data_IF_164946759928
#
_entry.id   IF_164946759928
#
_cell.length_a   1.000
_cell.length_b   1.000
_cell.length_c   1.000
_cell.angle_alpha   90.00
_cell.angle_beta   90.00
_cell.angle_gamma   90.00
#
_symmetry.space_group_name_H-M   'P 1'
#
loop_
_entity.id
_entity.type
_entity.pdbx_description
1 polymer ?
#
# COMPACT_ATOMS: atom_id res chain seq x y z
N UNK A 1 3.27 -9.13 -18.53
CA UNK A 1 2.80 -8.71 -17.09
C UNK A 1 3.43 -7.69 -16.87
N UNK A 2 3.04 -6.05 -17.10
CA UNK A 2 3.68 -4.99 -16.90
C UNK A 2 3.97 -4.34 -15.30
N UNK A 3 4.94 -4.40 -14.65
CA UNK A 3 4.77 -4.10 -13.26
C UNK A 3 5.48 -2.45 -13.04
N UNK A 4 4.91 -1.87 -12.91
CA UNK A 4 5.26 -0.37 -12.28
C UNK A 4 5.74 -0.36 -10.93
N UNK A 5 7.36 -0.17 -11.14
CA UNK A 5 7.77 -0.07 -9.24
C UNK A 5 7.74 1.20 -8.86
N UNK A 6 7.08 1.90 -8.50
CA UNK A 6 7.06 3.30 -7.66
C UNK A 6 7.69 3.46 -6.70
N UNK A 7 8.91 3.30 -6.95
CA UNK A 7 10.01 3.51 -5.97
C UNK A 7 10.85 5.19 -5.56
N UNK A 8 10.61 5.54 -6.71
CA UNK A 8 10.71 7.03 -6.37
C UNK A 8 10.20 8.39 -5.64
N UNK A 9 8.93 7.98 -5.34
CA UNK A 9 7.82 9.46 -5.05
C UNK A 9 7.34 9.16 -3.43
N UNK A 10 7.57 8.13 -2.52
CA UNK A 10 7.49 7.79 -1.42
C UNK A 10 8.70 7.96 -0.38
N UNK A 11 9.45 8.56 -0.28
CA UNK A 11 10.45 8.48 0.16
C UNK A 11 10.20 9.58 1.59
N UNK A 12 10.27 8.61 2.57
CA UNK A 12 10.27 8.79 4.21
C UNK A 12 10.69 7.75 4.46
N UNK A 13 11.70 8.07 5.53
CA UNK A 13 12.45 6.64 6.58
C UNK A 13 11.75 6.11 7.47
N UNK A 14 11.23 4.66 6.98
CA UNK A 14 9.77 3.91 7.51
C UNK A 14 9.27 2.83 6.70
N UNK A 15 10.23 2.16 6.38
CA UNK A 15 10.26 1.09 5.06
C UNK A 15 9.53 -0.14 5.44
N UNK A 16 8.87 -0.45 7.05
CA UNK A 16 8.30 -1.69 7.42
C UNK A 16 7.17 -1.83 6.86
N UNK A 17 6.50 -0.28 6.81
CA UNK A 17 4.79 -0.26 6.22
C UNK A 17 4.93 -0.79 4.50
N UNK A 18 5.64 -0.04 3.93
CA UNK A 18 6.18 -0.59 2.14
C UNK A 18 6.40 -2.47 1.93
N UNK A 19 6.87 -3.32 2.35
CA UNK A 19 7.04 -4.37 2.74
C UNK A 19 6.01 -5.46 3.47
N UNK A 20 4.75 -4.38 4.15
CA UNK A 20 3.50 -5.24 4.29
C UNK A 20 2.75 -4.76 3.28
N UNK A 21 2.56 -3.85 2.56
CA UNK A 21 1.84 -3.48 1.64
C UNK A 21 2.25 -4.18 -0.01
N UNK A 22 3.35 -4.59 -0.02
CA UNK A 22 3.93 -5.36 -1.30
C UNK A 22 3.47 -7.01 -1.02
N UNK A 23 3.40 -7.15 0.01
CA UNK A 23 3.27 -8.65 0.63
C UNK A 23 1.87 -8.78 0.08
N UNK A 24 0.82 -8.07 0.65
CA UNK A 24 -0.30 -8.06 0.76
C UNK A 24 -1.00 -7.87 -0.48
N UNK A 25 0.01 -7.35 -1.46
CA UNK A 25 -0.65 -7.01 -3.02
C UNK A 25 -0.39 -8.44 -3.60
N UNK A 26 0.31 -9.22 -3.21
CA UNK A 26 1.68 -10.24 -3.79
C UNK A 26 0.44 -11.54 -3.30
N UNK A 27 0.42 -11.58 -2.04
CA UNK A 27 -0.56 -12.72 -2.05
C UNK A 27 -2.37 -12.72 -2.65
N UNK A 28 -2.90 -11.62 -2.89
CA UNK A 28 -3.85 -11.53 -3.40
C UNK A 28 -3.84 -11.81 -4.88
N UNK A 29 -2.67 -11.29 -5.41
CA UNK A 29 -2.58 -11.94 -7.15
C UNK A 29 -2.11 -13.08 -7.17
N UNK A 30 -1.79 -13.93 -6.17
CA UNK A 30 -2.06 -15.42 -6.17
C UNK A 30 -2.01 -15.98 -6.49
N UNK A 31 -4.10 -15.25 -5.56
CA UNK A 31 -5.13 -16.34 -5.62
C UNK A 31 -6.07 -15.82 -6.84
N UNK A 32 -5.52 -15.40 -8.00
CA UNK A 32 -6.06 -14.40 -9.22
C UNK A 32 -6.94 -13.83 -9.15
N UNK A 33 -6.37 -12.74 -7.98
CA UNK A 33 -6.91 -11.21 -8.11
C UNK A 33 -5.72 -10.18 -8.59
N UNK A 34 -6.51 -9.18 -9.24
CA UNK A 34 -6.11 -8.01 -9.70
C UNK A 34 -6.45 -7.17 -9.08
N UNK A 35 -5.61 -5.92 -8.29
CA UNK A 35 -5.38 -4.65 -7.67
C UNK A 35 -6.22 -4.04 -8.89
N UNK A 36 -7.63 -3.23 -8.34
CA UNK A 36 -8.71 -2.68 -8.99
C UNK A 36 -8.43 -0.91 -8.45
N UNK A 37 -8.54 -1.02 -6.98
CA UNK A 37 -8.09 0.41 -6.82
C UNK A 37 -7.40 0.28 -5.29
N UNK A 38 -6.64 1.29 -4.72
CA UNK A 38 -5.92 1.92 -3.94
C UNK A 38 -6.31 2.78 -3.28
N UNK A 39 -7.09 3.23 -2.25
CA UNK A 39 -6.66 4.88 -1.19
C UNK A 39 -6.22 4.63 -0.55
N UNK A 40 -5.90 5.83 0.01
CA UNK A 40 -5.03 5.59 1.23
C UNK A 40 -5.00 7.17 2.21
N UNK A 41 -5.30 6.97 3.24
CA UNK A 41 -6.11 8.09 4.37
C UNK A 41 -4.64 8.04 5.29
N UNK A 42 -4.28 9.63 5.03
CA UNK A 42 -3.68 9.70 6.34
C UNK A 42 -4.33 10.65 7.21
N UNK A 43 -4.33 10.13 8.36
CA UNK A 43 -4.59 10.76 10.15
C UNK A 43 -3.74 11.28 10.68
N UNK A 44 -3.27 12.66 10.54
CA UNK A 44 -1.90 13.75 11.27
C UNK A 44 -2.21 13.78 12.54
N UNK A 45 -1.73 12.63 13.52
CA UNK A 45 -1.56 13.23 15.09
C UNK A 45 -0.97 14.11 15.00
N UNK A 46 -1.70 15.72 15.60
CA UNK A 46 -1.22 17.05 16.34
C UNK A 46 -1.12 16.41 17.68
N UNK A 47 0.21 16.04 17.62
CA UNK A 47 1.25 15.57 19.37
C UNK A 47 2.41 15.59 19.23
N UNK A 48 2.57 15.54 20.19
CA UNK A 48 4.47 16.15 20.33
C UNK A 48 5.46 14.81 19.80
N UNK A 49 4.88 13.61 20.07
CA UNK A 49 5.78 12.51 19.60
C UNK A 49 4.94 11.22 17.92
N UNK A 50 4.21 12.23 17.79
CA UNK A 50 2.75 11.11 16.76
C UNK A 50 3.16 11.25 15.62
N UNK A 51 4.19 11.06 15.01
CA UNK A 51 4.76 10.23 13.23
C UNK A 51 2.81 10.08 12.63
N UNK A 52 2.84 10.59 10.96
CA UNK A 52 1.71 10.02 10.58
C UNK A 52 1.33 8.63 10.43
N UNK A 53 0.24 8.85 10.57
CA UNK A 53 -0.38 7.49 10.31
C UNK A 53 -1.02 7.28 9.18
N UNK A 54 -0.55 6.72 7.63
CA UNK A 54 -1.21 6.06 6.67
C UNK A 54 -1.87 4.95 6.83
N UNK A 55 -3.34 5.01 6.22
CA UNK A 55 -4.41 3.63 6.53
C UNK A 55 -4.39 3.51 4.62
N UNK A 56 -4.57 2.19 4.45
CA UNK A 56 -4.72 1.68 2.78
C UNK A 56 -5.91 1.05 2.80
N UNK A 57 -6.59 1.06 2.02
CA UNK A 57 -7.84 0.40 1.30
C UNK A 57 -7.33 -0.18 -0.09
N UNK A 58 -7.44 -1.23 -0.30
CA UNK A 58 -7.29 -2.05 -1.56
C UNK A 58 -8.47 -2.65 -2.29
N UNK A 59 -9.09 -2.65 -3.29
CA UNK A 59 -10.31 -3.41 -3.84
C UNK A 59 -10.11 -4.08 -4.93
N UNK A 60 -9.92 -5.51 -4.69
CA UNK A 60 -9.42 -6.03 -5.33
C UNK A 60 -10.28 -6.90 -6.83
N UNK A 61 -10.17 -7.25 -7.80
CA UNK A 61 -11.00 -7.47 -8.77
C UNK A 61 -10.58 -9.20 -9.06
N UNK A 62 -11.56 -10.62 -9.17
CA UNK A 62 -11.44 -11.48 -9.72
C UNK A 62 -11.10 -11.92 -10.97
N UNK A 63 -10.01 -11.99 -11.38
CA UNK A 63 -9.90 -13.22 -12.88
C UNK A 63 -10.73 -13.98 -12.88
N UNK A 64 -11.74 -13.97 -13.80
CA UNK A 64 -11.80 -14.89 -14.19
C UNK A 64 -11.09 -15.97 -14.94
#
# INVERSE_FOLDING_TARGET
>A
MNYVVLKEKLWGTGSGNLTELEKAINAQASLGYRLHTISTASSGSKGLAGGDRIQATMVFEKLT
#
